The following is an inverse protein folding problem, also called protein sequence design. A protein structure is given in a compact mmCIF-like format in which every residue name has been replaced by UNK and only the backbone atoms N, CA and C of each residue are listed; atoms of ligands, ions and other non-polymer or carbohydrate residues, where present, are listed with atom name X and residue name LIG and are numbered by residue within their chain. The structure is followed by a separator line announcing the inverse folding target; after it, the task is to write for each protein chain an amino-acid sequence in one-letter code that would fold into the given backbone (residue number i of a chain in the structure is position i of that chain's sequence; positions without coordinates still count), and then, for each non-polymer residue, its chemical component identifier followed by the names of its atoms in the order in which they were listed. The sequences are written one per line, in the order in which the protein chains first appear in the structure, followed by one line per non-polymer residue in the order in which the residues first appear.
data_IF_429653668678
#
_entry.id   IF_429653668678
#
_cell.length_a   1.000
_cell.length_b   1.000
_cell.length_c   1.000
_cell.angle_alpha   90.00
_cell.angle_beta   90.00
_cell.angle_gamma   90.00
#
_symmetry.space_group_name_H-M   'P 1'
#
loop_
_entity.id
_entity.type
_entity.pdbx_description
1 polymer ?
#
# COMPACT_ATOMS: atom_id res chain seq x y z
N UNK A 1 12.51 13.19 16.58
CA UNK A 1 11.23 11.89 16.02
C UNK A 1 11.67 11.23 14.74
N UNK A 2 11.82 9.94 15.24
CA UNK A 2 12.12 9.20 13.86
C UNK A 2 10.74 8.85 13.21
N UNK A 3 11.24 9.58 12.11
CA UNK A 3 10.54 9.24 11.01
C UNK A 3 10.08 7.75 10.62
N UNK A 4 9.04 7.53 10.63
CA UNK A 4 8.51 5.92 10.99
C UNK A 4 8.79 5.38 9.20
N UNK A 5 9.62 4.90 8.63
CA UNK A 5 10.17 4.90 7.34
C UNK A 5 9.08 4.01 6.93
N UNK A 6 8.67 5.02 5.95
CA UNK A 6 7.60 3.90 4.46
C UNK A 6 8.00 3.58 3.08
N UNK A 7 7.72 2.41 2.72
CA UNK A 7 8.21 1.79 1.89
C UNK A 7 7.34 1.90 0.64
N UNK A 8 8.23 2.47 -0.24
CA UNK A 8 7.81 2.54 -1.54
C UNK A 8 7.96 1.60 -2.29
N UNK A 9 7.36 0.41 -2.99
CA UNK A 9 7.35 -0.77 -3.71
C UNK A 9 7.08 -0.24 -5.21
N UNK A 10 7.78 -0.18 -6.35
CA UNK A 10 6.82 -0.25 -7.69
C UNK A 10 7.27 -1.58 -8.37
N UNK A 11 5.94 -1.59 -9.17
CA UNK A 11 6.15 -2.94 -10.10
C UNK A 11 5.28 -2.45 -11.32
N UNK A 12 5.43 -3.52 -11.84
CA UNK A 12 5.10 -3.25 -13.40
C UNK A 12 3.53 -2.98 -13.30
N UNK A 13 2.91 -1.40 -13.71
CA UNK A 13 1.64 -0.93 -13.44
C UNK A 13 1.30 -0.63 -12.56
N UNK A 14 2.20 -1.12 -11.04
CA UNK A 14 1.81 -1.43 -9.41
C UNK A 14 2.43 -0.61 -9.05
N UNK A 15 2.01 0.15 -7.52
CA UNK A 15 2.47 1.33 -6.53
C UNK A 15 2.06 0.29 -5.47
N UNK A 16 2.83 -0.07 -4.45
CA UNK A 16 2.91 -0.66 -3.24
C UNK A 16 3.43 0.14 -2.01
N UNK A 17 2.66 1.19 -1.15
CA UNK A 17 2.96 1.70 -0.45
C UNK A 17 2.59 0.99 0.86
N UNK A 18 3.81 0.54 2.02
CA UNK A 18 3.49 -0.51 2.98
C UNK A 18 4.67 0.38 4.11
N UNK A 19 4.04 -0.22 5.45
CA UNK A 19 5.15 0.21 6.54
C UNK A 19 5.79 -0.95 6.77
N UNK A 20 5.53 -2.25 6.39
CA UNK A 20 6.56 -2.99 6.83
C UNK A 20 6.41 -3.95 5.42
N UNK A 21 7.92 -4.79 5.45
CA UNK A 21 7.92 -5.63 4.31
C UNK A 21 8.49 -6.94 4.96
N UNK A 22 7.80 -7.52 3.64
CA UNK A 22 6.85 -7.75 2.61
C UNK A 22 5.76 -7.07 3.00
N UNK A 23 5.04 -6.67 1.98
CA UNK A 23 3.87 -5.95 1.81
C UNK A 23 2.53 -7.41 2.23
N UNK A 24 2.01 -7.37 3.05
CA UNK A 24 0.70 -8.52 2.93
C UNK A 24 -0.46 -7.79 3.47
N UNK A 25 -1.40 -8.18 2.95
CA UNK A 25 -3.06 -7.61 3.47
C UNK A 25 -3.52 -8.83 4.13
N UNK A 26 -3.47 -8.88 5.81
CA UNK A 26 -4.46 -9.48 6.46
C UNK A 26 -6.38 -9.31 6.05
N UNK A 27 -6.15 -7.91 5.64
CA UNK A 27 -7.45 -7.59 5.44
C UNK A 27 -7.07 -6.47 4.32
N UNK A 28 -8.40 -6.50 3.02
CA UNK A 28 -7.94 -5.50 1.98
C UNK A 28 -9.66 -5.29 1.53
N UNK A 29 -9.49 -4.16 1.36
CA UNK A 29 -10.58 -3.34 0.63
C UNK A 29 -10.36 -2.62 -0.84
N UNK A 30 -11.16 -3.17 -1.76
CA UNK A 30 -10.86 -2.32 -2.88
C UNK A 30 -11.97 -1.25 -3.49
N UNK A 31 -11.48 -0.22 -4.16
CA UNK A 31 -11.79 0.56 -5.29
C UNK A 31 -11.80 1.17 -6.30
N UNK A 32 -12.17 1.78 -7.22
CA UNK A 32 -11.91 2.34 -8.10
C UNK A 32 -11.99 3.57 -8.20
N UNK A 33 -11.12 4.68 -8.80
CA UNK A 33 -10.65 5.62 -8.90
C UNK A 33 -10.45 6.25 -10.42
N UNK A 34 -11.13 7.29 -10.52
CA UNK A 34 -10.39 7.87 -11.94
C UNK A 34 -9.13 8.47 -11.80
N UNK A 35 -8.40 8.21 -13.50
CA UNK A 35 -7.04 8.37 -13.46
C UNK A 35 -6.56 9.79 -12.67
N UNK A 36 -5.51 9.64 -11.83
CA UNK A 36 -4.59 10.43 -11.29
C UNK A 36 -3.15 9.65 -10.82
N UNK A 37 -2.24 10.68 -9.93
CA UNK A 37 -1.00 9.69 -10.07
C UNK A 37 -1.01 8.95 -8.49
N UNK A 38 -0.50 8.01 -8.88
CA UNK A 38 -0.62 7.19 -7.95
C UNK A 38 0.01 6.40 -6.57
N UNK A 39 1.33 7.78 -6.48
CA UNK A 39 1.85 7.69 -5.51
C UNK A 39 1.04 8.74 -4.24
N UNK A 40 0.73 10.30 -5.08
CA UNK A 40 -0.27 11.07 -4.10
C UNK A 40 -1.07 10.35 -3.49
N UNK A 41 -2.09 9.30 -4.64
CA UNK A 41 -3.22 8.88 -4.47
C UNK A 41 -2.94 7.98 -2.77
N UNK A 42 -1.56 7.12 -3.16
CA UNK A 42 -1.62 6.28 -2.02
C UNK A 42 -1.46 6.80 -0.69
N UNK A 43 -0.81 7.81 -0.66
CA UNK A 43 -0.16 8.81 0.18
C UNK A 43 -1.41 9.10 1.33
N UNK A 44 -2.66 9.63 0.60
CA UNK A 44 -3.74 10.39 1.08
C UNK A 44 -4.23 9.04 1.22
N UNK A 45 -5.26 8.35 0.78
CA UNK A 45 -5.75 7.19 0.93
C UNK A 45 -5.07 6.32 2.22
N UNK A 46 -3.66 6.19 2.27
CA UNK A 46 -2.86 5.84 3.80
C UNK A 46 -3.40 6.40 4.94
N UNK A 47 -2.87 7.88 4.93
CA UNK A 47 -3.25 9.13 6.17
C UNK A 47 -4.79 9.14 6.20
N UNK A 48 -6.05 9.04 5.57
CA UNK A 48 -7.26 8.73 6.05
C UNK A 48 -7.31 7.42 6.99
N UNK A 49 -7.05 6.36 5.71
CA UNK A 49 -7.26 5.35 6.59
C UNK A 49 -6.86 5.08 8.07
N UNK A 50 -5.48 5.66 7.96
CA UNK A 50 -4.55 5.70 10.04
C UNK A 50 -5.73 6.17 10.18
N UNK A 51 -6.00 7.53 10.01
CA UNK A 51 -6.87 7.91 11.10
C UNK A 51 -8.26 7.79 11.65
N UNK A 52 -8.38 6.39 11.09
CA UNK A 52 -9.96 5.47 10.78
C UNK A 52 -9.74 4.91 11.45
N UNK A 53 -8.41 4.11 11.48
CA UNK A 53 -8.20 2.64 12.19
C UNK A 53 -6.89 2.89 12.95
N UNK A 54 -6.00 3.93 13.54
CA UNK A 54 -5.57 4.31 14.51
C UNK A 54 -5.68 3.28 15.97
N UNK A 55 -6.87 3.23 16.41
CA UNK A 55 -7.38 2.36 17.84
C UNK A 55 -7.28 0.78 17.75
N UNK A 56 -6.82 0.09 16.16
CA UNK A 56 -6.64 -0.95 15.63
C UNK A 56 -5.52 -1.56 16.11
N UNK A 57 -4.99 -2.15 17.66
CA UNK A 57 -3.98 -2.52 18.02
C UNK A 57 -3.13 -3.58 17.25
N UNK A 58 -2.03 -3.46 16.14
CA UNK A 58 -1.28 -3.97 15.73
C UNK A 58 -1.44 -3.92 14.14
N UNK A 59 -2.38 -3.50 13.91
CA UNK A 59 -2.48 -3.01 12.62
C UNK A 59 -1.22 -1.87 11.68
N UNK A 60 -0.72 -2.80 10.60
CA UNK A 60 0.30 -2.00 9.53
C UNK A 60 -0.39 -1.74 8.28
N UNK A 61 -0.22 -0.35 8.23
CA UNK A 61 -1.56 -0.29 6.92
C UNK A 61 -0.33 -0.60 5.41
N UNK A 62 -0.97 -1.08 4.57
CA UNK A 62 -0.50 -1.26 2.60
C UNK A 62 -1.42 -0.92 2.11
N UNK A 63 -1.26 -0.18 1.07
CA UNK A 63 -2.22 0.40 -0.07
C UNK A 63 -1.46 0.21 -1.37
N UNK A 64 -1.85 -0.63 -2.06
CA UNK A 64 -1.39 -0.98 -3.90
C UNK A 64 -2.25 -0.11 -4.30
N UNK A 65 -1.39 0.74 -5.30
CA UNK A 65 -2.39 1.33 -6.86
C UNK A 65 -2.17 0.45 -7.84
N UNK A 66 -2.84 0.04 -8.44
CA UNK A 66 -2.93 -0.57 -9.85
C UNK A 66 -3.80 0.52 -10.98
N UNK A 67 -2.52 0.23 -12.23
CA UNK A 67 -3.27 1.54 -13.30
C UNK A 67 -3.90 0.40 -13.87
N UNK A 68 -5.29 0.55 -14.09
CA UNK A 68 -6.58 -0.15 -15.23
C UNK A 68 -6.49 0.46 -16.14
N UNK A 69 -7.06 0.57 -17.45
CA UNK A 69 -7.65 1.05 -18.64
C UNK A 69 -8.48 2.46 -18.78
N UNK A 70 -9.56 2.10 -17.28
CA UNK A 70 -9.93 3.33 -17.08
C UNK A 70 -9.34 4.75 -16.10
N UNK A 71 -8.49 3.91 -15.35
CA UNK A 71 -7.89 4.79 -13.71
C UNK A 71 -7.26 3.87 -13.24
N UNK A 72 -7.29 4.00 -11.76
CA UNK A 72 -6.67 3.14 -10.92
C UNK A 72 -7.90 1.96 -9.93
N UNK A 73 -6.80 1.15 -9.59
CA UNK A 73 -7.88 0.27 -9.05
C UNK A 73 -6.60 -0.11 -7.96
N UNK A 74 -7.61 0.64 -6.87
CA UNK A 74 -7.16 0.95 -4.81
C UNK A 74 -7.04 -0.31 -3.93
N UNK A 75 -6.19 -0.91 -3.48
CA UNK A 75 -6.77 -1.80 -2.40
C UNK A 75 -5.95 -1.33 -1.45
N UNK A 76 -6.65 -1.17 -0.29
CA UNK A 76 -6.32 -0.22 0.69
C UNK A 76 -6.42 -1.50 2.04
N UNK A 77 -5.43 -1.75 2.78
CA UNK A 77 -6.02 -2.73 4.11
C UNK A 77 -4.43 -2.53 4.81
N UNK A 78 -3.85 -3.89 4.75
CA UNK A 78 -3.21 -4.05 5.79
C UNK A 78 -2.65 -5.16 6.23
N UNK A 79 -1.65 -5.43 7.29
CA UNK A 79 -1.60 -6.77 8.11
C UNK A 79 -1.85 -6.56 9.65
N UNK A 80 -2.25 -6.95 10.67
CA UNK A 80 -2.95 -7.24 11.67
C UNK A 80 -2.16 -8.37 12.31
N UNK A 81 -1.17 -8.08 13.82
CA UNK A 81 -1.18 -8.60 14.62
C UNK A 81 -2.20 -9.38 15.66
N UNK A 82 -2.10 -10.41 14.72
CA UNK A 82 -3.03 -11.31 15.69
C UNK A 82 -4.90 -11.66 15.10
N UNK A 83 -5.48 -11.73 15.95
CA UNK A 83 -7.27 -11.85 15.09
C UNK A 83 -7.65 -10.58 14.43
N UNK A 84 -8.00 -10.51 13.29
CA UNK A 84 -8.90 -9.91 12.38
C UNK A 84 -9.90 -9.26 12.92
N UNK A 85 -10.52 -7.48 13.37
CA UNK A 85 -11.55 -7.13 14.10
C UNK A 85 -12.38 -7.21 13.32
N UNK A 86 -13.43 -7.71 13.07
CA UNK A 86 -14.35 -7.65 11.78
C UNK A 86 -15.06 -6.84 11.63
N UNK A 87 -14.87 -5.56 12.29
CA UNK A 87 -15.39 -3.96 11.60
C UNK A 87 -14.26 -3.34 11.06
N UNK A 88 -13.20 -4.36 10.44
CA UNK A 88 -12.02 -3.42 10.42
C UNK A 88 -12.06 -3.30 8.46
N UNK A 89 -12.38 -4.15 8.31
CA UNK A 89 -12.96 -4.20 6.61
C UNK A 89 -13.92 -2.90 6.47
N UNK A 90 -15.16 -2.92 7.31
CA UNK A 90 -16.24 -2.53 7.00
C UNK A 90 -15.65 -0.72 7.13
N UNK A 91 -14.83 -0.39 7.95
CA UNK A 91 -14.25 1.01 8.45
C UNK A 91 -13.42 1.36 7.56
N UNK A 92 -12.45 0.28 6.58
CA UNK A 92 -11.38 0.64 5.53
C UNK A 92 -12.70 0.77 4.38
N UNK A 93 -13.61 0.36 4.11
CA UNK A 93 -14.24 0.69 3.03
C UNK A 93 -15.45 1.91 3.32
N UNK A 94 -15.72 2.16 4.38
CA UNK A 94 -15.89 3.71 4.55
C UNK A 94 -15.48 4.63 4.39
N UNK A 95 -13.77 4.31 4.69
CA UNK A 95 -12.98 5.82 3.76
C UNK A 95 -12.69 5.54 2.63
N UNK A 96 -12.88 4.39 1.61
CA UNK A 96 -12.55 4.31 0.39
C UNK A 96 -13.58 4.46 -0.54
N UNK A 97 -15.18 4.97 0.11
CA UNK A 97 -16.19 4.88 -0.59
C UNK A 97 -16.63 6.45 0.02
N UNK A 98 -15.87 7.50 0.88
CA UNK A 98 -16.54 8.43 1.00
C UNK A 98 -15.87 9.33 0.32
N UNK A 99 -16.95 10.23 -1.05
CA UNK A 99 -17.21 10.82 -1.97
C UNK A 99 -16.07 12.04 -1.74
N UNK A 100 -16.32 12.40 -0.62
CA UNK A 100 -15.46 14.27 -0.04
C UNK A 100 -14.24 13.28 -0.10
N UNK A 101 -13.39 12.62 0.17
CA UNK A 101 -12.28 12.10 0.71
C UNK A 101 -11.56 11.96 -1.16
N UNK A 102 -12.56 10.65 -1.86
CA UNK A 102 -12.22 10.67 -3.14
C UNK A 102 -11.80 11.92 -4.03
N UNK A 103 -13.04 12.64 -4.03
CA UNK A 103 -12.65 14.05 -4.96
C UNK A 103 -11.11 15.09 -4.08
N UNK A 104 -11.20 14.67 -2.90
CA UNK A 104 -9.83 15.42 -2.92
C UNK A 104 -8.31 14.45 -3.06
N UNK A 105 -8.78 14.00 -2.91
CA UNK A 105 -7.21 12.56 -3.64
C UNK A 105 -7.28 12.90 -4.74
N UNK A 106 -8.61 12.34 -5.70
CA UNK A 106 -8.11 13.14 -6.94
C UNK A 106 -7.81 14.48 -7.80
N UNK A 107 -8.13 15.03 -7.29
CA UNK A 107 -7.77 16.71 -7.09
C UNK A 107 -6.72 16.99 -6.78
N UNK A 108 -6.00 16.60 -5.64
CA UNK A 108 -4.72 16.42 -5.06
C UNK A 108 -3.59 15.75 -6.30
N UNK A 109 -4.05 14.51 -6.49
CA UNK A 109 -3.28 13.79 -7.39
C UNK A 109 -3.34 14.43 -8.93
N UNK A 110 -4.73 14.71 -9.44
CA UNK A 110 -4.39 15.52 -10.86
C UNK A 110 -3.31 17.07 -11.26
N UNK A 111 -2.45 17.20 -10.03
CA UNK A 111 -2.16 18.63 -10.15
C UNK A 111 -0.76 18.45 -10.61
N UNK A 112 0.09 17.04 -11.09
CA UNK A 112 1.10 17.16 -12.11
C UNK A 112 1.16 15.51 -12.68
N UNK A 113 -0.16 15.23 -13.72
CA UNK A 113 0.24 14.68 -14.55
C UNK A 113 0.96 15.09 -15.92
N UNK A 114 2.07 15.16 -15.44
CA UNK A 114 3.23 15.01 -16.46
C UNK A 114 3.89 13.72 -16.26
N UNK A 115 3.28 13.17 -17.60
CA UNK A 115 4.08 11.81 -18.16
C UNK A 115 5.96 11.30 -17.66
N UNK A 116 5.64 10.10 -17.31
CA UNK A 116 7.12 9.22 -17.15
C UNK A 116 7.41 8.88 -15.75
N UNK A 117 7.41 7.50 -15.63
CA UNK A 117 8.42 7.12 -14.54
C UNK A 117 7.95 5.43 -14.77
N UNK A 118 9.01 5.02 -15.70
CA UNK A 118 9.21 3.88 -16.29
C UNK A 118 10.29 3.56 -15.64
N UNK A 119 11.56 4.30 -15.05
CA UNK A 119 12.43 4.43 -14.95
C UNK A 119 12.81 3.94 -13.84
N UNK A 120 12.02 3.25 -12.40
CA UNK A 120 12.59 3.33 -11.12
C UNK A 120 11.98 1.79 -10.92
N UNK A 121 11.66 0.94 -11.75
CA UNK A 121 11.30 -0.40 -11.31
C UNK A 121 12.40 -1.54 -11.67
N UNK A 122 13.64 -0.90 -12.19
CA UNK A 122 14.44 -2.08 -12.26
C UNK A 122 15.56 -2.25 -10.79
N UNK A 123 15.12 -1.28 -9.79
CA UNK A 123 16.14 -1.14 -8.67
C UNK A 123 15.65 -1.69 -7.77
N UNK A 124 13.78 -1.69 -7.60
CA UNK A 124 13.45 -2.30 -6.49
C UNK A 124 13.18 -3.98 -6.68
N UNK A 125 13.18 -4.37 -7.96
CA UNK A 125 12.50 -5.58 -8.31
C UNK A 125 13.66 -6.54 -8.00
N UNK A 126 15.02 -6.04 -8.13
CA UNK A 126 16.46 -6.44 -7.48
C UNK A 126 16.75 -6.27 -6.24
N UNK A 127 16.66 -5.63 -5.54
CA UNK A 127 16.11 -6.04 -4.20
C UNK A 127 15.17 -6.35 -3.04
N UNK A 128 14.18 -6.84 -4.09
CA UNK A 128 12.37 -8.01 -3.51
C UNK A 128 13.76 -9.23 -3.88
N UNK A 129 14.22 -9.45 -4.93
CA UNK A 129 14.81 -11.00 -4.94
C UNK A 129 15.98 -11.30 -4.12
N UNK A 130 16.46 -10.15 -3.38
CA UNK A 130 17.89 -10.27 -2.78
C UNK A 130 17.37 -10.70 -1.05
N UNK A 131 16.64 -10.10 -0.98
CA UNK A 131 15.60 -10.23 0.48
C UNK A 131 15.22 -11.66 0.41
N UNK A 132 14.72 -12.31 -0.78
CA UNK A 132 14.12 -13.72 -0.87
C UNK A 132 15.61 -14.90 -0.66
N UNK A 133 16.52 -14.80 -0.62
CA UNK A 133 17.51 -15.65 -1.23
C UNK A 133 18.11 -16.09 -0.17
N UNK A 134 17.77 -15.09 1.20
CA UNK A 134 18.87 -15.43 2.23
C UNK A 134 18.60 -16.15 3.40
N UNK A 135 17.33 -17.12 3.03
CA UNK A 135 17.11 -17.95 4.56
C UNK A 135 17.28 -19.78 3.74
N UNK A 136 17.87 -19.81 3.28
CA UNK A 136 19.01 -21.14 3.58
C UNK A 136 19.92 -21.38 3.84
N UNK A 137 20.72 -21.22 5.44
CA UNK A 137 21.58 -21.92 5.83
C UNK A 137 21.21 -22.12 7.48
N UNK A 138 21.22 -23.54 7.78
CA UNK A 138 21.77 -23.98 8.47
C UNK A 138 20.91 -24.87 9.66
N UNK A 139 20.93 -26.04 9.18
CA UNK A 139 20.76 -27.76 9.64
C UNK A 139 21.39 -28.93 9.21
N UNK A 140 22.05 -29.25 9.96
CA UNK A 140 22.52 -29.74 11.31
C UNK A 140 23.99 -30.73 11.76
N UNK A 141 24.30 -30.28 12.56
CA UNK A 141 25.22 -31.09 13.69
C UNK A 141 25.76 -32.37 13.28
N UNK A 142 26.91 -32.24 13.66
CA UNK A 142 27.57 -33.53 14.38
C UNK A 142 27.43 -34.42 15.50
N UNK A 143 27.78 -35.59 15.47
CA UNK A 143 28.64 -35.92 16.48
C UNK A 143 30.13 -36.39 16.37
#
# INVERSE_FOLDING_TARGET
MRHKSWHILREEGALTLCRQTPARFDVAVRAELPLADPLRVSQQVRQDMWRAVQSTRGFSPVVRIERSEGGLLVTAGGRVAGRVPSNLAAKIAAVLEDESKRQRWVRHAQRRVSSGSGLQNAQQAEKLRKCAAEFDKGSESAP
#
